data_IF_233041337515
#
_entry.id   IF_233041337515
#
_cell.length_a   1.000
_cell.length_b   1.000
_cell.length_c   1.000
_cell.angle_alpha   90.00
_cell.angle_beta   90.00
_cell.angle_gamma   90.00
#
_symmetry.space_group_name_H-M   'P 1'
#
loop_
_entity.id
_entity.type
_entity.pdbx_description
1 polymer ?
#
# COMPACT_ATOMS: atom_id res chain seq x y z
N UNK A 1 -9.00 23.11 -50.81
CA UNK A 1 -8.48 24.51 -50.99
C UNK A 1 -8.25 24.61 -49.48
N UNK A 2 -6.95 25.22 -49.14
CA UNK A 2 -5.99 25.63 -48.43
C UNK A 2 -6.45 26.82 -48.03
N UNK A 3 -6.49 27.28 -46.83
CA UNK A 3 -6.28 28.44 -45.72
C UNK A 3 -6.28 29.67 -46.47
N UNK A 4 -5.28 29.68 -46.75
CA UNK A 4 -4.65 30.97 -48.09
C UNK A 4 -5.01 30.81 -49.62
N UNK A 5 -5.36 29.85 -50.21
CA UNK A 5 -5.95 30.61 -51.31
C UNK A 5 -7.42 30.62 -51.06
N UNK A 6 -7.93 30.28 -50.28
CA UNK A 6 -9.41 30.42 -50.52
C UNK A 6 -9.59 32.13 -49.55
N UNK A 7 -8.26 32.48 -48.81
CA UNK A 7 -8.98 33.83 -48.10
C UNK A 7 -8.26 35.04 -49.34
N UNK A 8 -6.84 34.20 -49.93
CA UNK A 8 -6.67 34.90 -50.84
C UNK A 8 -7.76 35.17 -52.42
N UNK A 9 -8.45 34.74 -52.41
CA UNK A 9 -9.84 34.46 -53.45
C UNK A 9 -11.05 35.51 -53.16
N UNK A 10 -10.91 35.29 -51.50
CA UNK A 10 -12.14 35.83 -50.22
C UNK A 10 -11.98 37.38 -50.75
N UNK A 11 -10.07 37.75 -50.11
CA UNK A 11 -10.45 39.09 -50.11
C UNK A 11 -9.90 39.90 -51.84
N UNK A 12 -9.61 39.21 -52.89
CA UNK A 12 -9.59 39.38 -54.00
C UNK A 12 -11.24 39.47 -55.13
N UNK A 13 -12.17 38.76 -54.06
CA UNK A 13 -13.79 39.06 -55.03
C UNK A 13 -14.44 40.28 -55.03
N UNK A 14 -14.57 40.49 -56.25
CA UNK A 14 -15.03 42.01 -55.76
C UNK A 14 -16.53 41.68 -55.93
N UNK A 15 -17.21 41.58 -54.78
CA UNK A 15 -18.82 41.92 -54.19
C UNK A 15 -19.29 43.25 -54.49
N UNK A 16 -19.77 43.62 -55.63
CA UNK A 16 -20.73 44.64 -55.90
C UNK A 16 -21.88 45.01 -54.57
N UNK A 17 -22.12 44.80 -53.50
CA UNK A 17 -22.96 45.28 -52.56
C UNK A 17 -22.49 44.96 -51.18
N UNK A 18 -21.59 44.81 -51.00
CA UNK A 18 -20.53 44.89 -49.70
C UNK A 18 -19.69 45.52 -49.15
N UNK A 19 -19.90 46.52 -48.11
CA UNK A 19 -19.19 47.71 -47.88
C UNK A 19 -18.12 47.21 -47.20
N UNK A 20 -17.00 47.80 -47.07
CA UNK A 20 -15.36 47.81 -46.78
C UNK A 20 -15.19 47.12 -45.19
N UNK A 21 -15.98 47.25 -44.15
CA UNK A 21 -16.27 47.05 -43.37
C UNK A 21 -17.04 45.56 -43.11
N UNK A 22 -18.09 45.27 -43.72
CA UNK A 22 -18.92 44.43 -43.99
C UNK A 22 -17.71 42.95 -44.62
N UNK A 23 -17.12 43.15 -45.44
CA UNK A 23 -16.01 42.75 -46.07
C UNK A 23 -14.80 42.23 -45.07
N UNK A 24 -14.77 42.79 -44.35
CA UNK A 24 -13.42 42.51 -43.24
C UNK A 24 -13.64 41.85 -42.02
N UNK A 25 -15.75 42.01 -41.60
CA UNK A 25 -16.21 41.30 -40.83
C UNK A 25 -16.31 39.93 -41.38
N UNK A 26 -16.54 39.86 -42.38
CA UNK A 26 -16.84 38.28 -43.45
C UNK A 26 -15.23 37.71 -43.30
N UNK A 27 -14.32 38.50 -43.99
CA UNK A 27 -12.92 37.52 -43.67
C UNK A 27 -12.36 37.39 -42.27
N UNK A 28 -13.39 38.33 -41.28
CA UNK A 28 -12.74 37.21 -39.83
C UNK A 28 -13.56 36.16 -39.71
N UNK A 29 -14.77 36.17 -40.03
CA UNK A 29 -15.75 35.08 -39.70
C UNK A 29 -14.89 33.74 -40.38
N UNK A 30 -14.64 33.77 -41.75
CA UNK A 30 -14.47 32.97 -42.55
C UNK A 30 -12.93 32.34 -41.85
N UNK A 31 -11.44 33.29 -41.20
CA UNK A 31 -10.82 32.79 -40.69
C UNK A 31 -10.77 31.92 -39.32
N UNK A 32 -11.85 32.36 -38.87
CA UNK A 32 -12.19 32.06 -37.51
C UNK A 32 -12.85 30.70 -38.01
N UNK A 33 -13.95 30.22 -38.62
CA UNK A 33 -14.29 28.81 -39.43
C UNK A 33 -13.28 28.10 -40.35
N UNK A 34 -12.14 28.33 -40.65
CA UNK A 34 -10.93 27.74 -40.94
C UNK A 34 -10.24 27.32 -39.97
N UNK A 35 -10.15 28.03 -38.95
CA UNK A 35 -8.95 27.77 -37.44
C UNK A 35 -9.87 26.60 -36.77
N UNK A 36 -11.15 26.89 -37.04
CA UNK A 36 -12.28 25.96 -35.87
C UNK A 36 -12.40 24.77 -36.66
N UNK A 37 -12.30 24.78 -37.78
CA UNK A 37 -12.30 23.20 -39.00
C UNK A 37 -11.46 22.63 -39.21
N UNK A 38 -10.30 23.19 -39.69
CA UNK A 38 -9.19 21.67 -40.20
C UNK A 38 -8.89 21.09 -39.32
N UNK A 39 -8.82 20.05 -39.56
CA UNK A 39 -8.19 18.64 -38.57
C UNK A 39 -6.48 18.36 -38.76
N UNK A 40 -5.89 19.42 -39.69
CA UNK A 40 -4.90 19.40 -39.95
C UNK A 40 -3.69 19.83 -39.52
N UNK A 41 -4.15 20.05 -37.89
CA UNK A 41 -3.29 21.22 -37.43
C UNK A 41 -3.02 20.14 -36.23
N UNK A 42 -4.19 19.61 -35.69
CA UNK A 42 -4.45 18.30 -35.03
C UNK A 42 -3.03 17.32 -35.08
N UNK A 43 -2.55 16.83 -36.18
CA UNK A 43 -2.11 16.10 -36.88
C UNK A 43 -0.24 16.90 -36.87
N UNK A 44 -0.81 17.92 -37.11
CA UNK A 44 1.06 18.57 -36.99
C UNK A 44 1.38 19.03 -35.78
N UNK A 45 0.54 19.26 -34.93
CA UNK A 45 0.96 18.71 -32.67
C UNK A 45 1.05 17.50 -32.68
N UNK A 46 0.92 16.27 -32.81
CA UNK A 46 1.62 15.56 -32.87
C UNK A 46 2.27 15.16 -33.97
N UNK A 47 2.74 15.61 -34.98
CA UNK A 47 4.21 15.49 -35.34
C UNK A 47 5.10 16.39 -34.62
N UNK A 48 4.67 17.30 -34.78
CA UNK A 48 5.78 18.09 -33.53
C UNK A 48 6.31 17.69 -32.27
N UNK A 49 5.54 17.46 -31.46
CA UNK A 49 5.73 16.58 -30.23
C UNK A 49 6.08 15.32 -30.50
N UNK A 50 6.41 14.29 -31.65
CA UNK A 50 6.71 13.34 -32.02
C UNK A 50 8.25 13.54 -32.06
N UNK A 51 8.49 15.05 -32.95
CA UNK A 51 9.62 15.48 -33.60
C UNK A 51 10.88 15.68 -32.28
N UNK A 52 9.66 16.36 -31.07
CA UNK A 52 10.83 17.26 -30.59
C UNK A 52 11.65 16.50 -29.36
N UNK A 53 11.02 14.63 -29.07
CA UNK A 53 11.41 13.97 -28.30
C UNK A 53 12.36 13.13 -28.61
N UNK A 54 12.49 12.90 -29.98
CA UNK A 54 13.14 11.97 -30.75
C UNK A 54 12.33 10.26 -30.43
N UNK A 55 10.91 10.39 -30.09
CA UNK A 55 10.08 9.78 -29.26
C UNK A 55 10.00 8.19 -30.69
N UNK A 56 11.16 7.18 -30.36
CA UNK A 56 10.91 6.29 -31.29
C UNK A 56 9.03 5.77 -31.57
N UNK A 57 8.80 4.95 -32.91
CA UNK A 57 7.38 4.51 -32.97
C UNK A 57 6.81 3.89 -32.16
N UNK A 58 7.10 3.12 -30.90
CA UNK A 58 6.30 2.39 -30.31
C UNK A 58 4.84 3.21 -30.33
N UNK A 59 3.68 2.95 -29.97
CA UNK A 59 2.60 3.82 -30.04
C UNK A 59 1.77 3.65 -28.57
N UNK A 60 2.56 3.59 -27.67
CA UNK A 60 2.82 3.35 -26.33
C UNK A 60 3.17 4.65 -25.55
N UNK A 61 4.76 5.25 -25.72
CA UNK A 61 5.45 6.37 -25.36
C UNK A 61 4.99 7.67 -25.35
N UNK A 62 4.65 7.60 -26.69
CA UNK A 62 3.82 9.37 -26.99
C UNK A 62 2.77 9.12 -26.10
N UNK A 63 1.78 8.25 -26.03
CA UNK A 63 0.79 8.43 -25.57
C UNK A 63 0.89 8.57 -23.57
N UNK A 64 2.17 7.44 -23.32
CA UNK A 64 2.16 7.63 -21.96
C UNK A 64 2.74 9.57 -21.71
N UNK A 65 3.44 10.14 -22.46
CA UNK A 65 3.74 11.56 -22.55
C UNK A 65 3.01 12.80 -22.50
N UNK A 66 1.64 11.91 -23.33
CA UNK A 66 0.07 12.95 -23.59
C UNK A 66 -0.05 13.02 -22.28
N UNK A 67 -0.40 11.37 -21.62
CA UNK A 67 -0.91 11.49 -20.34
C UNK A 67 -0.34 12.09 -18.97
N UNK A 68 1.18 12.15 -18.97
CA UNK A 68 2.29 12.81 -17.95
C UNK A 68 2.14 14.51 -17.76
N UNK A 69 1.96 14.74 -19.30
CA UNK A 69 2.18 16.47 -19.09
C UNK A 69 1.00 16.84 -18.64
N UNK A 70 1.22 17.98 -17.89
CA UNK A 70 0.76 18.96 -17.32
C UNK A 70 -0.21 19.81 -18.29
N UNK A 71 -1.95 20.22 -18.33
CA UNK A 71 -2.08 21.43 -19.14
C UNK A 71 -1.50 22.46 -19.77
N UNK A 72 -0.50 23.29 -18.46
CA UNK A 72 -0.09 24.26 -17.90
C UNK A 72 1.50 24.38 -19.27
N UNK A 73 2.12 23.07 -18.92
CA UNK A 73 3.21 22.84 -19.43
C UNK A 73 3.08 22.44 -21.36
N UNK A 74 1.61 21.61 -21.34
CA UNK A 74 1.33 21.58 -22.68
C UNK A 74 0.60 23.08 -23.50
N UNK A 75 0.30 24.24 -23.08
CA UNK A 75 0.29 24.88 -23.61
C UNK A 75 1.85 26.11 -24.00
N UNK A 76 2.92 25.83 -22.95
CA UNK A 76 4.18 26.31 -23.15
C UNK A 76 5.05 25.86 -23.73
N UNK A 77 4.49 24.30 -24.20
CA UNK A 77 5.20 23.91 -25.32
C UNK A 77 4.91 24.47 -26.99
N UNK A 78 3.47 25.06 -27.22
CA UNK A 78 2.90 25.65 -27.93
C UNK A 78 3.30 27.06 -27.70
N UNK A 79 3.78 27.79 -26.79
CA UNK A 79 3.83 29.16 -26.26
C UNK A 79 5.04 29.84 -27.62
N UNK A 80 6.06 29.19 -27.82
CA UNK A 80 7.23 29.91 -28.91
C UNK A 80 6.87 29.75 -29.91
N UNK A 81 5.37 29.54 -30.51
CA UNK A 81 5.37 29.54 -32.01
C UNK A 81 4.75 30.10 -32.46
N UNK A 82 6.07 30.54 -32.99
CA UNK A 82 5.67 31.40 -34.20
C UNK A 82 6.02 30.53 -35.97
N UNK A 83 6.56 29.47 -35.57
CA UNK A 83 6.62 28.45 -36.60
C UNK A 83 5.57 27.71 -37.17
N UNK A 84 4.65 26.93 -36.11
CA UNK A 84 3.71 26.05 -36.72
C UNK A 84 2.56 26.86 -36.98
N UNK A 85 1.90 27.02 -37.70
CA UNK A 85 0.47 27.59 -38.58
C UNK A 85 -0.39 26.40 -37.13
N UNK A 86 -0.29 26.81 -36.27
CA UNK A 86 -1.53 26.42 -35.35
C UNK A 86 -2.60 27.48 -34.54
N UNK A 87 -3.57 26.90 -34.91
CA UNK A 87 -4.48 27.96 -33.73
C UNK A 87 -4.29 27.74 -32.34
N UNK A 88 -4.48 28.81 -31.78
CA UNK A 88 -4.86 28.57 -29.98
C UNK A 88 -6.26 27.83 -29.54
N UNK A 89 -7.04 28.07 -30.69
CA UNK A 89 -8.35 27.16 -30.44
C UNK A 89 -8.14 25.53 -30.71
N UNK A 90 -7.48 25.06 -31.61
CA UNK A 90 -6.94 23.97 -31.71
C UNK A 90 -6.44 23.08 -30.64
N UNK A 91 -5.17 24.40 -30.15
CA UNK A 91 -4.09 23.78 -28.36
C UNK A 91 -5.19 23.46 -28.03
N UNK A 92 -6.56 24.24 -27.42
CA UNK A 92 -7.29 24.19 -26.36
C UNK A 92 -8.61 22.88 -26.87
N UNK A 93 -8.81 22.58 -28.23
CA UNK A 93 -9.57 21.39 -28.50
C UNK A 93 -8.78 20.48 -27.46
N UNK A 94 -7.87 20.02 -28.46
CA UNK A 94 -6.51 19.26 -28.23
C UNK A 94 -6.69 19.10 -26.68
N UNK A 95 -6.02 19.63 -25.86
CA UNK A 95 -6.19 19.96 -24.34
C UNK A 95 -7.61 19.30 -24.18
N UNK A 96 -8.67 19.83 -24.23
CA UNK A 96 -10.14 18.84 -24.48
C UNK A 96 -10.12 17.41 -24.84
N UNK A 97 -9.59 16.99 -25.62
CA UNK A 97 -9.15 16.03 -25.88
C UNK A 97 -8.54 14.91 -24.95
N UNK A 98 -7.29 15.40 -24.70
CA UNK A 98 -6.50 15.21 -23.40
C UNK A 98 -7.03 14.17 -22.41
N UNK A 99 -7.88 15.62 -21.73
CA UNK A 99 -8.95 15.09 -20.71
C UNK A 99 -10.19 14.03 -21.40
N UNK A 100 -10.56 13.85 -22.12
CA UNK A 100 -11.30 12.45 -22.73
C UNK A 100 -10.26 11.54 -22.68
N UNK A 101 -9.02 11.53 -23.06
CA UNK A 101 -8.28 10.72 -23.68
C UNK A 101 -7.99 9.57 -22.00
N UNK A 102 -7.58 10.90 -20.71
CA UNK A 102 -7.01 11.15 -19.86
C UNK A 102 -8.22 9.92 -18.51
N UNK A 103 -9.40 10.72 -19.01
CA UNK A 103 -10.45 10.07 -18.48
C UNK A 103 -10.73 8.37 -18.90
N UNK A 104 -10.72 8.14 -19.87
CA UNK A 104 -10.71 6.80 -20.50
C UNK A 104 -9.86 5.78 -20.05
N UNK A 105 -8.35 6.68 -20.17
CA UNK A 105 -7.26 5.91 -19.81
C UNK A 105 -7.85 5.56 -18.25
N UNK A 106 -7.87 6.67 -16.99
CA UNK A 106 -8.02 6.26 -15.74
C UNK A 106 -9.10 5.38 -15.68
N UNK A 107 -10.83 5.21 -16.56
CA UNK A 107 -11.42 4.18 -16.21
C UNK A 107 -10.94 3.09 -16.86
N UNK A 108 -9.86 2.28 -17.91
CA UNK A 108 -9.77 1.17 -17.90
C UNK A 108 -8.26 0.82 -17.20
N UNK A 109 -7.14 1.88 -16.95
CA UNK A 109 -5.80 1.44 -16.57
C UNK A 109 -5.59 2.44 -14.98
N UNK A 110 -5.78 1.74 -14.53
CA UNK A 110 -5.21 2.59 -12.23
C UNK A 110 -4.15 3.00 -12.69
N UNK A 111 -3.96 4.26 -13.59
CA UNK A 111 -2.07 4.94 -14.09
C UNK A 111 -2.10 5.38 -12.82
N UNK A 112 -0.66 5.47 -12.56
CA UNK A 112 0.47 5.83 -11.49
C UNK A 112 0.72 7.04 -11.62
N UNK A 113 0.00 7.57 -13.17
CA UNK A 113 0.63 9.27 -13.37
C UNK A 113 0.00 10.25 -13.04
N UNK A 114 -1.06 9.90 -12.13
CA UNK A 114 -2.06 11.19 -11.42
C UNK A 114 -2.30 11.05 -10.28
N UNK A 115 -1.98 9.72 -9.47
CA UNK A 115 -2.05 9.12 -8.13
C UNK A 115 -2.49 10.11 -6.74
N UNK A 116 -1.67 10.87 -7.10
CA UNK A 116 -1.69 11.81 -5.34
C UNK A 116 -2.91 12.77 -5.95
N UNK A 117 -3.17 13.66 -7.08
CA UNK A 117 -3.94 14.49 -7.73
C UNK A 117 -5.64 14.03 -7.89
N UNK A 118 -5.31 12.26 -7.92
CA UNK A 118 -6.80 11.96 -8.17
C UNK A 118 -7.00 11.41 -6.69
N UNK A 119 -6.52 11.43 -5.54
CA UNK A 119 -6.88 11.28 -4.39
C UNK A 119 -6.93 12.53 -3.71
N UNK A 120 -6.53 13.81 -4.27
CA UNK A 120 -6.75 15.47 -4.15
C UNK A 120 -8.47 15.39 -4.87
N UNK A 121 -9.04 14.84 -5.51
CA UNK A 121 -10.42 14.79 -6.13
C UNK A 121 -10.86 13.99 -5.68
N UNK A 122 -10.70 13.26 -4.99
CA UNK A 122 -11.57 12.33 -3.87
C UNK A 122 -12.30 13.10 -2.74
N UNK A 123 -10.78 13.92 -2.12
CA UNK A 123 -11.03 14.34 -1.55
C UNK A 123 -12.35 15.86 -1.34
N UNK A 124 -12.12 16.51 -2.59
CA UNK A 124 -12.70 17.90 -2.75
C UNK A 124 -14.31 17.03 -3.27
N UNK A 125 -14.23 16.23 -3.63
CA UNK A 125 -15.53 15.58 -4.15
C UNK A 125 -16.41 15.15 -2.46
N UNK A 126 -16.03 15.49 -1.62
CA UNK A 126 -16.30 14.69 -0.39
C UNK A 126 -16.34 12.97 0.10
N UNK A 127 -15.58 12.32 -0.67
CA UNK A 127 -15.50 10.94 -0.56
C UNK A 127 -14.71 10.49 0.80
N UNK A 128 -14.25 11.34 1.10
CA UNK A 128 -13.03 10.90 2.43
C UNK A 128 -12.77 12.21 3.15
N UNK A 129 -12.27 12.91 4.43
CA UNK A 129 -11.63 13.75 4.73
C UNK A 129 -10.30 13.24 5.38
N UNK A 130 -9.98 13.99 4.31
CA UNK A 130 -8.07 14.28 4.49
C UNK A 130 -7.54 14.41 5.98
N UNK A 131 -6.50 13.96 6.35
CA UNK A 131 -5.65 15.45 7.28
C UNK A 131 -5.40 16.19 6.67
N UNK A 132 -5.29 17.54 7.06
CA UNK A 132 -4.68 18.81 7.06
C UNK A 132 -3.36 18.91 6.09
N UNK A 133 -2.49 18.23 6.10
CA UNK A 133 -1.07 18.15 5.65
C UNK A 133 -1.18 16.94 4.65
N UNK A 134 -1.32 15.81 4.56
CA UNK A 134 -1.71 14.81 4.14
C UNK A 134 -1.40 15.25 2.78
N UNK A 135 -1.80 16.10 2.14
CA UNK A 135 -1.11 15.70 0.54
C UNK A 135 0.45 16.61 0.45
N UNK A 136 0.49 17.53 1.23
CA UNK A 136 2.14 17.85 1.38
C UNK A 136 3.13 16.90 1.83
N UNK A 137 2.88 15.97 2.34
CA UNK A 137 3.11 15.11 3.45
C UNK A 137 3.76 13.97 2.01
N UNK A 138 2.44 13.75 1.39
CA UNK A 138 2.27 12.85 0.16
C UNK A 138 3.39 13.19 -1.06
N UNK A 139 3.52 14.93 -1.20
CA UNK A 139 4.47 15.20 -2.66
C UNK A 139 5.89 15.88 -1.68
N UNK A 140 5.98 14.67 -0.40
CA UNK A 140 7.24 15.38 -0.01
C UNK A 140 8.53 14.82 -0.37
N UNK A 141 9.48 15.16 -0.07
CA UNK A 141 11.27 14.06 -0.36
C UNK A 141 11.10 13.03 0.83
N UNK A 142 10.35 13.09 1.68
CA UNK A 142 10.62 12.15 2.54
C UNK A 142 9.53 11.06 2.65
N UNK A 143 9.92 9.69 1.99
CA UNK A 143 9.34 8.75 1.17
C UNK A 143 8.53 7.90 2.53
N UNK A 144 9.37 7.70 3.56
CA UNK A 144 9.03 7.03 5.01
C UNK A 144 8.02 7.77 5.42
N UNK A 145 7.61 8.95 5.72
CA UNK A 145 6.63 10.13 5.83
C UNK A 145 5.63 9.75 5.74
N UNK A 146 5.55 9.66 3.77
CA UNK A 146 4.87 9.88 2.98
C UNK A 146 3.65 8.79 2.72
N UNK A 147 4.79 7.37 3.10
CA UNK A 147 4.37 6.14 3.32
C UNK A 147 3.50 5.71 4.52
N UNK A 148 3.89 6.59 5.91
CA UNK A 148 3.54 6.78 7.20
C UNK A 148 2.17 7.19 7.07
N UNK A 149 2.41 8.11 6.58
CA UNK A 149 0.87 9.03 6.74
C UNK A 149 0.05 8.35 5.83
N UNK A 150 0.06 7.87 4.61
CA UNK A 150 -0.32 7.01 4.08
C UNK A 150 -1.39 5.81 4.64
N UNK A 151 -0.25 5.14 5.38
CA UNK A 151 -1.18 4.28 6.15
C UNK A 151 -1.64 4.39 7.02
N UNK A 152 -1.60 5.86 8.09
CA UNK A 152 -2.54 6.10 8.75
C UNK A 152 -3.69 6.39 8.71
N UNK A 153 -4.02 7.13 6.96
CA UNK A 153 -5.19 7.16 6.44
C UNK A 153 -6.20 5.90 6.46
N UNK A 154 -4.89 4.94 5.45
CA UNK A 154 -5.90 4.00 5.48
C UNK A 154 -6.20 2.83 6.69
N UNK A 155 -5.74 2.70 7.71
CA UNK A 155 -6.12 2.43 8.75
C UNK A 155 -7.51 3.10 9.70
N UNK A 156 -7.61 4.06 9.63
CA UNK A 156 -8.64 5.05 10.08
C UNK A 156 -9.68 4.53 9.15
N UNK A 157 -9.57 4.84 7.72
CA UNK A 157 -10.63 4.61 6.68
C UNK A 157 -11.11 2.59 7.23
N UNK A 158 -10.30 2.09 7.45
CA UNK A 158 -10.51 0.60 7.41
C UNK A 158 -11.37 0.21 8.75
N UNK A 159 -10.78 1.27 9.97
CA UNK A 159 -11.44 0.80 11.21
C UNK A 159 -12.73 1.79 11.31
N UNK A 160 -12.50 2.76 11.08
CA UNK A 160 -13.34 4.09 11.51
C UNK A 160 -14.79 3.58 10.40
N UNK A 161 -14.30 3.50 9.10
CA UNK A 161 -15.78 3.47 8.54
C UNK A 161 -16.01 2.29 7.49
N UNK A 162 -15.25 1.50 7.28
CA UNK A 162 -15.52 -0.15 6.60
C UNK A 162 -15.80 -0.95 7.76
N UNK A 163 -15.12 -1.02 8.44
CA UNK A 163 -15.42 -2.47 9.85
C UNK A 163 -16.51 -1.52 10.77
N UNK A 164 -16.59 -0.49 10.50
CA UNK A 164 -17.44 0.30 11.68
C UNK A 164 -18.82 -0.39 11.51
N UNK A 165 -19.66 -0.77 12.54
CA UNK A 165 -21.12 -0.97 12.99
C UNK A 165 -22.39 0.05 12.34
N UNK A 166 -21.73 1.17 11.94
CA UNK A 166 -22.04 2.30 11.46
C UNK A 166 -23.06 1.74 10.10
N UNK A 167 -24.11 1.61 10.09
CA UNK A 167 -25.18 2.05 8.51
C UNK A 167 -25.14 3.32 8.45
N UNK A 168 -24.84 3.80 6.84
CA UNK A 168 -24.61 4.84 6.24
C UNK A 168 -25.77 4.87 5.13
N UNK A 169 -26.40 5.84 4.97
CA UNK A 169 -27.43 6.12 4.03
C UNK A 169 -27.36 5.65 2.60
N UNK A 170 -27.72 5.10 1.97
CA UNK A 170 -27.41 5.25 0.18
C UNK A 170 -27.90 6.56 -0.09
N UNK A 171 -27.19 7.05 -1.33
CA UNK A 171 -27.99 7.86 -2.03
C UNK A 171 -28.12 7.26 -3.34
N UNK A 172 -29.58 6.67 -3.64
CA UNK A 172 -29.73 6.16 -5.21
C UNK A 172 -30.45 7.16 -6.59
N UNK A 173 -30.04 7.90 -7.45
CA UNK A 173 -30.52 8.33 -8.06
C UNK A 173 -30.55 7.69 -9.52
N UNK A 174 -30.42 6.05 -9.56
CA UNK A 174 -30.61 5.23 -10.41
C UNK A 174 -31.79 5.93 -11.17
N UNK A 175 -31.73 5.99 -12.28
CA UNK A 175 -33.32 5.78 -13.18
C UNK A 175 -33.03 4.89 -14.36
N UNK A 176 -34.08 3.95 -14.19
CA UNK A 176 -34.01 2.52 -15.57
C UNK A 176 -35.02 3.45 -16.89
N UNK A 177 -33.92 3.43 -17.97
CA UNK A 177 -34.85 3.41 -19.07
C UNK A 177 -35.41 2.46 -19.61
N UNK A 178 -36.60 3.19 -19.95
CA UNK A 178 -37.71 2.30 -20.16
C UNK A 178 -37.75 1.34 -21.61
N UNK A 179 -36.53 1.53 -22.16
CA UNK A 179 -35.92 1.13 -23.58
C UNK A 179 -34.69 0.11 -23.60
N UNK A 180 -35.16 -1.38 -23.67
CA UNK A 180 -34.10 -2.15 -23.38
C UNK A 180 -33.07 -1.65 -25.32
N UNK A 181 -32.17 -1.09 -25.77
CA UNK A 181 -31.54 -1.51 -26.49
C UNK A 181 -30.51 -2.89 -26.74
N UNK A 182 -30.78 -3.44 -27.27
CA UNK A 182 -29.82 -5.16 -27.10
C UNK A 182 -29.76 -5.52 -25.73
N UNK A 183 -31.06 -6.03 -25.19
CA UNK A 183 -31.17 -6.58 -24.54
C UNK A 183 -30.23 -6.22 -23.00
N UNK A 184 -29.74 -5.40 -23.01
CA UNK A 184 -29.13 -4.51 -21.86
C UNK A 184 -30.19 -3.42 -21.11
N UNK A 185 -30.11 -3.70 -20.22
CA UNK A 185 -31.05 -2.23 -19.41
C UNK A 185 -30.18 -1.23 -19.11
N UNK A 186 -30.05 0.02 -19.46
CA UNK A 186 -30.13 1.20 -19.82
C UNK A 186 -30.43 1.77 -18.71
N UNK A 187 -29.20 2.31 -17.53
CA UNK A 187 -29.97 2.29 -16.17
C UNK A 187 -29.03 4.08 -16.69
N UNK A 188 -29.45 5.00 -15.73
CA UNK A 188 -28.23 6.30 -15.40
C UNK A 188 -28.75 6.90 -14.34
N UNK A 189 -27.89 7.42 -13.92
CA UNK A 189 -27.18 8.17 -12.54
C UNK A 189 -26.39 7.17 -11.72
N UNK A 190 -26.86 7.73 -10.32
CA UNK A 190 -25.21 6.96 -9.67
C UNK A 190 -25.98 6.78 -8.25
N UNK A 191 -25.43 5.07 -7.60
CA UNK A 191 -25.25 5.29 -6.56
C UNK A 191 -24.43 5.72 -5.79
N UNK A 192 -24.45 6.33 -4.75
CA UNK A 192 -23.49 6.57 -3.62
C UNK A 192 -23.64 6.44 -2.23
N UNK A 193 -22.75 5.71 -1.50
CA UNK A 193 -22.79 5.86 -0.23
C UNK A 193 -21.05 5.56 0.50
N UNK A 194 -21.19 5.96 2.11
CA UNK A 194 -19.81 5.89 2.46
C UNK A 194 -19.23 5.09 2.16
N UNK A 195 -19.54 3.67 2.72
CA UNK A 195 -18.20 2.50 2.65
C UNK A 195 -17.80 2.46 1.05
N UNK A 196 -18.69 2.26 0.17
CA UNK A 196 -18.36 2.21 -0.93
C UNK A 196 -17.32 3.71 -1.64
N UNK A 197 -17.62 4.64 -1.08
CA UNK A 197 -17.36 5.80 -1.49
C UNK A 197 -15.29 5.94 -0.84
N UNK A 198 -16.09 4.92 0.15
CA UNK A 198 -14.58 4.87 1.13
C UNK A 198 -13.74 3.60 0.42
N UNK A 199 -14.03 2.46 0.25
CA UNK A 199 -13.03 1.79 -0.24
C UNK A 199 -12.94 1.83 -2.03
N UNK A 200 -13.31 2.93 -2.51
CA UNK A 200 -12.52 3.67 -3.73
C UNK A 200 -11.39 4.38 -3.34
N UNK A 201 -11.21 4.58 -2.29
CA UNK A 201 -10.43 5.80 -1.51
C UNK A 201 -9.39 4.59 -1.18
N UNK A 202 -9.95 4.04 -0.59
CA UNK A 202 -8.69 2.83 -0.12
C UNK A 202 -8.11 2.02 -0.78
N UNK A 203 -8.71 1.14 -2.20
CA UNK A 203 -7.63 0.70 -3.23
C UNK A 203 -6.82 2.02 -3.80
N UNK A 204 -7.53 3.10 -3.70
CA UNK A 204 -6.41 4.01 -4.80
C UNK A 204 -4.96 4.08 -4.01
N UNK A 205 -5.31 4.20 -2.47
CA UNK A 205 -4.19 4.31 -1.86
C UNK A 205 -3.42 2.91 -1.75
N UNK A 206 -3.84 1.78 -2.07
CA UNK A 206 -3.02 0.76 -2.44
C UNK A 206 -2.07 1.13 -3.46
N UNK A 207 -2.65 1.92 -4.30
CA UNK A 207 -1.82 1.84 -5.74
C UNK A 207 -0.63 3.01 -5.29
N UNK A 208 -1.06 4.03 -4.66
CA UNK A 208 -0.08 5.23 -4.18
C UNK A 208 1.11 3.88 -3.50
N UNK A 209 0.70 3.31 -2.04
CA UNK A 209 1.50 2.80 -1.58
C UNK A 209 2.23 1.70 -1.71
N UNK A 210 1.78 0.70 -2.95
CA UNK A 210 2.84 0.38 -4.01
C UNK A 210 4.07 0.63 -4.48
N UNK A 211 4.16 1.94 -5.39
CA UNK A 211 4.96 2.99 -5.69
C UNK A 211 5.98 3.60 -4.55
N UNK A 212 5.10 3.83 -3.26
CA UNK A 212 6.35 4.63 -2.41
C UNK A 212 7.10 2.99 -2.13
N UNK A 213 6.54 2.09 -2.01
CA UNK A 213 7.17 0.91 -1.70
C UNK A 213 8.35 0.35 -2.55
N UNK A 214 7.92 0.38 -3.64
CA UNK A 214 9.00 -0.02 -4.71
C UNK A 214 10.46 1.53 -4.68
N UNK A 215 9.96 2.64 -4.56
CA UNK A 215 10.97 3.51 -4.32
C UNK A 215 11.69 3.49 -3.10
N UNK A 216 11.13 2.87 -1.94
CA UNK A 216 12.01 2.58 -1.20
C UNK A 216 13.03 1.55 -0.84
N UNK A 217 12.33 0.38 -1.17
CA UNK A 217 13.11 -0.67 -1.54
C UNK A 217 14.26 -1.12 -3.08
N UNK A 218 14.07 -0.04 -3.78
CA UNK A 218 15.18 0.22 -4.84
C UNK A 218 16.28 1.37 -4.31
N UNK A 219 15.65 2.08 -2.86
CA UNK A 219 16.63 3.03 -2.54
C UNK A 219 17.27 2.20 -1.26
N UNK A 220 16.85 1.65 -0.88
CA UNK A 220 17.48 0.47 0.23
C UNK A 220 19.42 -0.25 -0.10
N UNK A 221 19.58 0.01 0.78
CA UNK A 221 21.34 -0.04 0.80
C UNK A 221 20.91 -1.96 0.13
N UNK A 222 20.15 -2.58 0.55
CA UNK A 222 20.47 -3.94 0.14
C UNK A 222 20.32 -4.36 -1.10
N UNK A 223 19.68 -3.52 -2.04
CA UNK A 223 19.42 -3.24 -3.37
C UNK A 223 20.39 -2.55 -3.80
N UNK A 224 20.91 -1.35 -3.36
CA UNK A 224 21.48 -0.35 -3.52
C UNK A 224 23.28 -1.11 -4.18
N UNK A 225 23.81 -2.42 -3.49
CA UNK A 225 25.26 -2.71 -3.63
C UNK A 225 26.19 -1.87 -2.55
N UNK A 226 25.35 -1.31 -1.67
CA UNK A 226 26.03 -0.37 -0.39
C UNK A 226 26.55 -1.45 1.09
N UNK A 227 26.88 -0.98 2.11
CA UNK A 227 27.05 -1.61 3.00
C UNK A 227 25.69 -2.13 3.49
N UNK A 228 25.27 -2.73 4.56
CA UNK A 228 23.91 -2.70 5.08
C UNK A 228 23.53 -1.87 5.87
N UNK A 229 22.27 -1.11 5.68
CA UNK A 229 21.67 0.30 6.97
C UNK A 229 20.87 -0.42 7.29
N UNK A 230 20.94 -1.48 8.65
CA UNK A 230 19.98 -2.24 9.26
C UNK A 230 18.93 -1.22 9.98
N UNK A 231 18.91 -0.26 10.01
CA UNK A 231 17.86 0.68 10.63
C UNK A 231 17.17 1.47 9.89
N UNK A 232 17.73 1.78 8.52
CA UNK A 232 16.73 2.28 7.43
C UNK A 232 15.53 1.01 7.16
N UNK A 233 16.65 -1.04 6.91
CA UNK A 233 16.02 -2.23 6.93
C UNK A 233 14.77 -2.17 8.16
N UNK A 234 15.06 -2.07 8.89
CA UNK A 234 14.40 -2.12 10.30
C UNK A 234 12.89 -1.22 10.24
N UNK A 235 12.97 0.10 9.70
CA UNK A 235 11.84 0.97 8.87
C UNK A 235 11.39 0.57 8.24
N UNK A 236 11.42 -0.21 6.70
CA UNK A 236 10.92 -0.62 5.73
C UNK A 236 10.00 -2.46 6.33
N UNK A 237 10.98 -2.57 6.75
CA UNK A 237 10.28 -3.40 6.88
C UNK A 237 9.01 -3.32 8.37
N UNK A 238 9.10 -2.87 9.06
CA UNK A 238 8.00 -2.14 10.39
C UNK A 238 6.58 -1.80 9.24
N UNK A 239 6.95 -0.70 8.45
CA UNK A 239 6.32 -0.37 6.94
C UNK A 239 5.25 -1.39 6.37
N UNK A 240 6.16 -2.59 6.19
CA UNK A 240 5.55 -3.77 5.51
C UNK A 240 4.37 -4.45 6.52
N UNK A 241 4.91 -4.84 7.69
CA UNK A 241 4.31 -5.32 8.70
C UNK A 241 2.78 -4.53 8.94
N UNK A 242 3.09 -3.22 9.00
CA UNK A 242 1.84 -2.22 9.32
C UNK A 242 1.42 -2.39 7.90
N UNK A 243 1.23 -2.16 6.66
CA UNK A 243 0.89 -2.68 5.61
C UNK A 243 0.15 -4.14 5.33
N UNK A 244 1.04 -5.52 6.30
CA UNK A 244 0.02 -6.12 6.29
C UNK A 244 -1.14 -6.44 7.24
N UNK A 245 -1.20 -5.68 8.13
CA UNK A 245 -2.05 -5.64 9.59
C UNK A 245 -3.46 -4.46 8.50
N UNK A 246 -3.01 -3.50 7.24
CA UNK A 246 -4.40 -2.72 7.35
C UNK A 246 -4.75 -3.98 6.35
N UNK A 247 -4.18 -4.60 5.41
CA UNK A 247 -4.59 -5.91 4.62
C UNK A 247 -5.57 -7.03 5.31
N UNK A 248 -5.00 -7.31 6.32
CA UNK A 248 -5.70 -8.62 7.09
C UNK A 248 -4.80 -9.72 6.95
N UNK A 249 -4.07 -9.41 6.31
CA UNK A 249 -2.36 -10.78 6.08
C UNK A 249 -1.85 -10.72 7.22
N UNK A 250 -1.39 -10.03 8.18
CA UNK A 250 -1.00 -9.84 9.08
C UNK A 250 -1.07 -10.82 10.36
N UNK A 251 -0.10 -11.90 10.69
CA UNK A 251 -0.60 -12.87 11.97
C UNK A 251 -0.24 -12.13 13.42
N UNK A 252 -0.31 -12.56 14.67
CA UNK A 252 0.18 -12.87 15.50
C UNK A 252 1.89 -13.14 15.91
N UNK A 253 2.23 -13.59 15.31
CA UNK A 253 3.23 -14.35 14.97
C UNK A 253 4.55 -13.45 13.91
N UNK A 254 4.02 -12.65 12.91
CA UNK A 254 4.63 -11.49 12.33
C UNK A 254 5.13 -10.59 12.82
N UNK A 255 3.76 -9.79 13.96
CA UNK A 255 3.85 -8.97 14.70
C UNK A 255 5.11 -8.98 15.86
N UNK A 256 4.87 -10.54 16.60
CA UNK A 256 6.12 -10.59 18.00
C UNK A 256 7.82 -10.69 16.81
N UNK A 257 7.88 -10.86 15.48
CA UNK A 257 9.17 -11.47 14.78
C UNK A 257 9.39 -9.96 14.38
N UNK A 258 8.64 -9.22 14.24
CA UNK A 258 9.32 -8.10 13.61
C UNK A 258 9.63 -7.18 15.08
N UNK A 259 9.12 -6.98 16.51
CA UNK A 259 9.23 -7.10 17.46
C UNK A 259 10.61 -7.26 18.44
N UNK A 260 10.98 -8.33 17.74
CA UNK A 260 12.96 -8.12 17.86
C UNK A 260 13.61 -8.01 17.28
N UNK A 261 13.12 -7.30 16.29
CA UNK A 261 14.00 -6.08 15.74
C UNK A 261 14.45 -4.88 16.93
N UNK A 262 13.78 -5.03 18.06
CA UNK A 262 13.77 -4.14 19.45
C UNK A 262 14.65 -4.31 20.45
N UNK A 263 15.47 -5.53 20.14
CA UNK A 263 16.07 -6.26 21.25
C UNK A 263 17.27 -5.53 21.60
N UNK A 264 17.50 -5.31 22.67
CA UNK A 264 18.60 -4.51 23.10
C UNK A 264 20.25 -5.24 22.46
N UNK A 265 20.58 -4.50 21.78
CA UNK A 265 22.10 -5.12 21.17
C UNK A 265 22.15 -6.23 20.37
N UNK A 266 21.10 -5.97 19.53
CA UNK A 266 20.82 -7.15 18.51
C UNK A 266 21.57 -7.32 17.54
N UNK A 267 22.17 -8.46 17.30
CA UNK A 267 23.48 -8.69 16.45
C UNK A 267 23.24 -9.46 14.98
N UNK A 268 23.98 -9.01 14.09
CA UNK A 268 23.78 -9.32 12.59
C UNK A 268 23.17 -10.67 12.56
N UNK A 269 23.78 -11.60 13.23
CA UNK A 269 23.07 -13.12 12.73
C UNK A 269 21.67 -13.47 13.42
N UNK A 270 21.51 -12.55 14.65
CA UNK A 270 20.05 -12.47 15.38
C UNK A 270 19.11 -11.79 14.04
N UNK A 271 19.03 -11.22 13.82
CA UNK A 271 18.73 -10.18 12.51
C UNK A 271 18.24 -11.16 11.56
N UNK A 272 19.29 -11.56 10.92
CA UNK A 272 19.27 -12.92 9.77
C UNK A 272 18.21 -13.52 9.97
N UNK A 273 18.09 -14.44 11.98
CA UNK A 273 17.14 -15.30 12.13
C UNK A 273 15.63 -14.59 12.04
N UNK A 274 15.62 -13.53 12.49
CA UNK A 274 14.42 -12.25 12.16
C UNK A 274 14.10 -12.40 10.73
N UNK A 275 14.94 -12.21 9.94
CA UNK A 275 14.61 -11.98 8.24
C UNK A 275 14.21 -13.42 8.39
N UNK A 276 14.83 -14.49 8.61
CA UNK A 276 14.58 -16.00 8.08
C UNK A 276 12.89 -16.27 8.99
N UNK A 277 13.01 -16.22 10.06
CA UNK A 277 11.41 -16.13 10.36
C UNK A 277 10.10 -15.45 9.79
N UNK A 278 10.93 -14.21 9.36
CA UNK A 278 9.86 -13.68 8.73
C UNK A 278 9.37 -14.09 7.16
N UNK A 279 10.36 -14.96 6.45
CA UNK A 279 9.85 -15.49 5.05
C UNK A 279 9.02 -16.15 5.59
N UNK A 280 8.99 -17.55 6.26
CA UNK A 280 8.60 -18.65 6.45
C UNK A 280 6.97 -17.62 7.02
N UNK A 281 6.95 -17.09 7.64
CA UNK A 281 5.72 -16.66 7.92
C UNK A 281 4.90 -15.93 7.18
N UNK A 282 5.40 -15.48 5.76
CA UNK A 282 5.08 -14.96 4.56
C UNK A 282 4.25 -16.36 3.91
N UNK A 283 5.01 -17.31 3.26
CA UNK A 283 4.96 -18.28 3.09
C UNK A 283 3.32 -18.80 3.56
N UNK A 284 3.54 -19.01 5.04
CA UNK A 284 2.33 -19.43 5.99
C UNK A 284 0.97 -18.73 5.51
N UNK A 285 1.54 -17.06 5.65
CA UNK A 285 0.32 -16.86 4.81
C UNK A 285 -0.58 -16.64 3.99
N UNK A 286 0.24 -17.24 2.90
CA UNK A 286 0.27 -17.49 1.69
C UNK A 286 -0.68 -18.49 1.47
N UNK A 287 -0.15 -19.88 2.08
CA UNK A 287 -1.11 -20.97 2.59
C UNK A 287 -2.64 -20.45 3.00
N UNK A 288 -2.46 -20.15 3.98
CA UNK A 288 -3.61 -19.53 4.68
C UNK A 288 -4.56 -18.83 4.12
N UNK A 289 -4.58 -17.81 2.78
CA UNK A 289 -4.89 -17.49 2.06
C UNK A 289 -5.57 -18.41 1.25
N UNK A 290 -4.92 -19.51 0.45
CA UNK A 290 -5.44 -20.01 -0.40
C UNK A 290 -6.46 -20.98 0.48
N UNK A 291 -6.34 -21.70 1.61
CA UNK A 291 -7.27 -22.50 2.38
C UNK A 291 -8.87 -21.76 2.20
N UNK A 292 -8.23 -20.85 3.01
CA UNK A 292 -9.96 -19.68 3.66
C UNK A 292 -10.57 -20.17 2.18
N UNK A 293 -10.46 -19.08 1.01
CA UNK A 293 -10.58 -19.17 -0.30
C UNK A 293 -11.12 -20.16 -0.82
N UNK A 294 -10.57 -21.28 -1.13
CA UNK A 294 -10.17 -22.27 -1.60
C UNK A 294 -11.59 -22.76 -2.05
N UNK A 295 -12.79 -23.09 -1.01
CA UNK A 295 -13.82 -23.89 -0.61
C UNK A 295 -14.77 -22.81 -1.50
N UNK A 296 -14.64 -21.59 -1.30
CA UNK A 296 -15.78 -20.22 -1.66
C UNK A 296 -15.41 -20.99 -3.34
N UNK A 297 -14.49 -20.49 -3.94
CA UNK A 297 -13.42 -20.92 -5.16
C UNK A 297 -14.07 -22.39 -5.76
N UNK A 298 -14.03 -22.93 -5.21
CA UNK A 298 -14.76 -24.43 -5.68
C UNK A 298 -16.18 -24.41 -5.21
N UNK A 299 -16.77 -23.98 -4.75
CA UNK A 299 -18.20 -23.63 -4.76
C UNK A 299 -18.33 -23.18 -5.88
N UNK A 300 -18.28 -21.74 -6.44
CA UNK A 300 -18.47 -21.23 -7.48
C UNK A 300 -18.42 -21.72 -8.81
N UNK A 301 -17.25 -22.45 -8.72
CA UNK A 301 -16.58 -23.15 -10.21
C UNK A 301 -17.82 -24.11 -10.14
N UNK A 302 -17.94 -25.19 -9.40
CA UNK A 302 -19.04 -26.20 -9.66
C UNK A 302 -20.49 -25.24 -9.74
N UNK A 303 -21.31 -24.08 -9.52
CA UNK A 303 -22.16 -23.73 -10.02
C UNK A 303 -22.01 -23.20 -11.09
N UNK A 304 -21.46 -22.38 -11.52
CA UNK A 304 -20.80 -21.53 -13.11
C UNK A 304 -20.57 -23.11 -13.94
N UNK A 305 -19.70 -23.82 -13.80
CA UNK A 305 -19.41 -24.91 -14.60
C UNK A 305 -17.80 -24.35 -15.02
N UNK A 306 -16.86 -25.65 -15.19
CA UNK A 306 -15.68 -25.65 -15.48
C UNK A 306 -15.61 -24.42 -17.17
N UNK A 307 -16.57 -24.96 -17.90
CA UNK A 307 -16.88 -24.44 -19.21
C UNK A 307 -16.93 -22.66 -19.59
N UNK A 308 -17.25 -22.22 -18.45
CA UNK A 308 -17.47 -20.68 -18.64
C UNK A 308 -16.05 -19.95 -17.66
N UNK A 309 -15.08 -20.73 -17.36
CA UNK A 309 -14.02 -20.23 -16.91
C UNK A 309 -13.02 -20.23 -17.89
N UNK A 310 -12.49 -18.67 -17.57
CA UNK A 310 -11.37 -18.47 -18.94
C UNK A 310 -10.28 -19.91 -19.52
N UNK A 311 -9.76 -19.98 -20.06
CA UNK A 311 -8.31 -21.23 -20.36
C UNK A 311 -7.91 -20.82 -19.62
N UNK A 312 -7.03 -19.80 -19.08
CA UNK A 312 -5.55 -19.58 -18.45
C UNK A 312 -5.58 -20.49 -17.52
N UNK A 313 -6.90 -20.39 -16.84
CA UNK A 313 -6.94 -21.41 -15.55
C UNK A 313 -7.15 -22.79 -15.79
N UNK A 314 -7.54 -23.16 -16.61
CA UNK A 314 -8.10 -24.81 -17.41
C UNK A 314 -6.77 -25.34 -17.00
N UNK A 315 -6.99 -26.80 -16.39
CA UNK A 315 -5.71 -27.68 -16.90
C UNK A 315 -5.73 -28.42 -18.17
N UNK A 316 -4.56 -28.44 -18.63
CA UNK A 316 -4.05 -28.68 -20.32
C UNK A 316 -4.95 -30.10 -20.97
N UNK A 317 -4.93 -30.81 -19.97
CA UNK A 317 -5.42 -32.25 -19.51
C UNK A 317 -6.69 -33.06 -19.14
N UNK A 318 -7.49 -32.16 -19.12
CA UNK A 318 -9.25 -32.67 -18.54
C UNK A 318 -9.36 -31.28 -17.91
N UNK A 319 -11.11 -31.31 -17.97
CA UNK A 319 -12.12 -30.56 -17.44
C UNK A 319 -11.09 -30.51 -15.89
N UNK A 320 -10.53 -30.39 -15.49
CA UNK A 320 -9.79 -30.76 -14.18
C UNK A 320 -10.71 -30.25 -12.89
N UNK A 321 -10.63 -30.86 -12.11
CA UNK A 321 -11.27 -31.17 -10.77
C UNK A 321 -11.41 -29.12 -10.50
N UNK A 322 -12.71 -28.97 -10.25
CA UNK A 322 -12.96 -27.46 -9.08
C UNK A 322 -12.08 -27.00 -8.43
N UNK A 323 -11.37 -28.30 -7.44
CA UNK A 323 -9.93 -27.69 -6.67
C UNK A 323 -9.03 -27.25 -7.30
N UNK A 324 -8.43 -27.96 -8.70
CA UNK A 324 -7.41 -27.58 -9.23
C UNK A 324 -7.30 -26.18 -10.16
N UNK A 325 -8.63 -25.75 -10.84
CA UNK A 325 -9.39 -24.49 -11.29
C UNK A 325 -9.16 -23.16 -10.01
N UNK A 326 -9.59 -23.98 -8.96
CA UNK A 326 -9.41 -23.17 -7.61
C UNK A 326 -7.88 -22.54 -7.00
N UNK A 327 -7.19 -23.42 -7.30
CA UNK A 327 -5.89 -24.04 -7.04
C UNK A 327 -5.12 -22.96 -8.00
N UNK A 328 -5.04 -23.07 -9.18
CA UNK A 328 -5.02 -22.35 -10.43
C UNK A 328 -4.50 -21.09 -9.95
N UNK A 329 -6.55 -20.64 -9.87
CA UNK A 329 -6.95 -19.38 -9.89
C UNK A 329 -6.00 -18.19 -8.49
N UNK A 330 -6.31 -19.34 -7.17
CA UNK A 330 -6.20 -18.51 -6.01
C UNK A 330 -3.97 -17.99 -6.66
N UNK A 331 -3.03 -19.22 -6.74
CA UNK A 331 -2.21 -18.98 -6.81
C UNK A 331 -1.40 -17.76 -7.71
N UNK A 332 -2.37 -17.96 -8.98
CA UNK A 332 -2.28 -16.18 -9.91
C UNK A 332 -2.59 -14.97 -9.04
N UNK A 333 -3.59 -14.93 -8.07
CA UNK A 333 -3.88 -13.71 -7.63
C UNK A 333 -2.53 -13.51 -6.43
N UNK A 334 -2.12 -14.68 -5.83
CA UNK A 334 -0.68 -14.38 -4.99
C UNK A 334 -0.03 -13.76 -5.60
N UNK A 335 0.08 -14.13 -6.77
CA UNK A 335 1.44 -13.97 -8.13
C UNK A 335 1.10 -12.32 -8.48
N UNK A 336 0.16 -12.08 -8.08
CA UNK A 336 -0.08 -10.74 -9.16
C UNK A 336 -0.66 -9.74 -7.61
N UNK A 337 -0.27 -9.99 -6.52
CA UNK A 337 -0.05 -9.16 -5.31
C UNK A 337 1.13 -8.35 -5.27
N UNK A 338 1.74 -7.70 -5.72
CA UNK A 338 3.12 -6.72 -6.15
C UNK A 338 3.60 -6.36 -4.31
N UNK A 339 2.86 -6.20 -3.77
CA UNK A 339 3.40 -6.30 -2.48
C UNK A 339 4.30 -7.45 -1.40
N UNK A 340 3.30 -8.29 -2.27
CA UNK A 340 3.87 -9.98 -1.63
C UNK A 340 5.21 -10.23 -2.25
N UNK A 341 5.19 -9.90 -3.58
CA UNK A 341 6.52 -10.04 -4.06
C UNK A 341 7.56 -9.41 -3.81
N UNK A 342 7.08 -8.08 -3.77
CA UNK A 342 8.42 -7.32 -3.31
C UNK A 342 8.52 -7.73 -1.68
N UNK A 343 7.98 -7.72 -0.61
CA UNK A 343 8.47 -7.86 0.07
C UNK A 343 9.28 -9.88 0.40
N UNK A 344 9.20 -10.00 -0.56
CA UNK A 344 9.75 -11.59 -0.96
C UNK A 344 11.33 -11.70 -1.28
N UNK A 345 11.28 -10.80 -2.93
CA UNK A 345 12.50 -10.18 -2.80
C UNK A 345 13.19 -9.42 -2.06
N UNK A 346 12.97 -8.80 -1.20
CA UNK A 346 13.65 -7.65 -0.06
C UNK A 346 14.23 -8.43 0.87
N UNK A 347 13.40 -9.85 1.60
CA UNK A 347 13.79 -11.06 2.58
C UNK A 347 14.68 -12.08 2.03
N UNK A 348 14.52 -12.44 0.88
CA UNK A 348 15.81 -12.93 0.10
C UNK A 348 16.76 -12.26 -0.28
N UNK A 349 16.91 -11.18 -0.32
CA UNK A 349 17.88 -10.55 -0.72
C UNK A 349 18.84 -9.58 1.04
N UNK A 350 18.13 -9.34 1.99
CA UNK A 350 18.26 -9.12 2.87
C UNK A 350 19.26 -10.76 3.48
N UNK A 351 18.29 -11.53 3.19
CA UNK A 351 19.01 -13.05 3.82
C UNK A 351 20.71 -13.10 3.16
N UNK A 352 20.45 -13.13 1.45
CA UNK A 352 22.39 -13.45 0.88
C UNK A 352 22.98 -12.14 1.66
N UNK A 353 23.06 -11.03 1.68
CA UNK A 353 23.50 -10.42 2.39
C UNK A 353 24.33 -10.10 3.03
N UNK A 354 23.02 -10.64 3.82
CA UNK A 354 23.80 -11.42 5.74
C UNK A 354 24.12 -12.43 5.84
N UNK A 355 24.42 -13.47 5.02
CA UNK A 355 25.15 -14.58 4.87
C UNK A 355 26.47 -14.20 4.12
N UNK A 356 26.36 -13.33 3.10
CA UNK A 356 27.67 -12.74 2.75
C UNK A 356 28.65 -12.20 4.03
N UNK A 357 27.57 -11.77 4.58
CA UNK A 357 28.69 -10.81 5.67
C UNK A 357 28.94 -11.72 7.26
N UNK A 358 28.21 -12.64 7.18
CA UNK A 358 28.37 -13.59 8.35
C UNK A 358 29.22 -14.27 8.33
N UNK A 359 29.94 -15.11 6.58
CA UNK A 359 30.63 -15.96 6.21
C UNK A 359 31.99 -15.09 6.54
N UNK A 360 32.06 -13.86 6.16
CA UNK A 360 33.74 -13.08 6.63
C UNK A 360 33.68 -13.04 8.04
N UNK A 361 32.58 -13.22 9.35
CA UNK A 361 33.45 -13.49 10.62
C UNK A 361 32.39 -12.05 11.14
N UNK A 362 31.70 -11.04 10.44
CA UNK A 362 31.14 -9.94 10.82
C UNK A 362 30.36 -9.99 11.72
N UNK A 363 29.86 -10.87 12.91
CA UNK A 363 28.92 -10.70 13.84
C UNK A 363 28.92 -10.04 14.99
N UNK A 364 28.66 -8.77 14.17
CA UNK A 364 28.61 -7.53 14.95
C UNK A 364 27.46 -6.85 15.68
N UNK A 365 27.42 -6.23 16.53
CA UNK A 365 25.61 -5.40 16.91
C UNK A 365 25.30 -4.58 15.88
N UNK A 366 24.49 -4.78 15.07
CA UNK A 366 23.55 -4.16 13.81
C UNK A 366 22.88 -3.02 14.49
N UNK A 367 21.58 -3.12 15.45
CA UNK A 367 21.02 -2.22 16.35
C UNK A 367 20.79 -2.11 17.57
N UNK A 368 20.57 -1.28 18.04
CA UNK A 368 20.08 -1.00 19.60
C UNK A 368 21.29 -0.81 20.11
N UNK A 369 21.96 -0.46 19.80
CA UNK A 369 23.44 -0.69 20.82
C UNK A 369 23.38 -0.08 22.08
N UNK A 370 23.25 -0.86 23.21
CA UNK A 370 23.05 -0.63 24.25
C UNK A 370 24.19 -1.26 25.15
N UNK A 371 24.67 -0.16 26.63
CA UNK A 371 25.39 -0.85 27.83
C UNK A 371 24.36 -1.74 28.40
N UNK A 372 24.98 -3.40 28.46
CA UNK A 372 23.79 -3.72 28.87
C UNK A 372 24.00 -3.84 30.24
N UNK A 373 24.88 -2.56 30.61
CA UNK A 373 25.01 -2.72 32.70
C UNK A 373 24.09 -1.40 32.78
N UNK A 374 23.43 -0.73 31.85
CA UNK A 374 22.55 0.53 32.19
C UNK A 374 20.99 0.28 31.97
N UNK A 375 20.99 -0.95 30.55
CA UNK A 375 19.64 -0.81 30.61
C UNK A 375 18.52 -2.02 31.24
N UNK A 376 17.84 -1.88 32.42
CA UNK A 376 17.10 -2.66 33.54
C UNK A 376 15.96 -2.38 32.65
N UNK A 377 15.92 -3.79 31.75
CA UNK A 377 14.36 -4.06 31.50
C UNK A 377 13.95 -4.45 32.99
N UNK A 378 12.22 -5.15 32.75
CA UNK A 378 11.48 -5.69 34.09
C UNK A 378 11.84 -6.55 33.58
N UNK A 379 11.78 -7.45 34.48
CA UNK A 379 12.47 -8.61 35.27
C UNK A 379 10.82 -9.95 35.60
N UNK A 380 9.97 -9.34 35.23
CA UNK A 380 8.91 -10.11 35.33
C UNK A 380 7.62 -9.62 35.20
N UNK A 381 7.09 -10.68 34.05
CA UNK A 381 5.80 -10.20 33.48
C UNK A 381 4.56 -10.88 34.06
N UNK A 382 3.31 -10.73 34.33
CA UNK A 382 2.37 -11.05 35.17
C UNK A 382 1.71 -11.32 33.52
N UNK A 383 0.95 -12.81 34.04
CA UNK A 383 -0.06 -13.40 33.11
C UNK A 383 -1.26 -13.62 33.37
N UNK A 384 -2.27 -12.76 33.23
CA UNK A 384 -3.71 -12.14 33.60
C UNK A 384 -4.31 -10.85 32.53
N UNK A 385 -5.53 -10.94 32.99
CA UNK A 385 -6.32 -9.58 32.09
C UNK A 385 -5.59 -8.25 31.98
N UNK A 386 -5.06 -7.43 31.06
CA UNK A 386 -4.49 -6.43 31.00
C UNK A 386 -6.33 -6.06 31.33
N UNK A 387 -6.06 -4.97 32.08
CA UNK A 387 -6.99 -3.62 32.16
C UNK A 387 -7.32 -3.04 31.25
N UNK A 388 -8.25 -2.69 30.61
CA UNK A 388 -8.48 -1.49 29.42
C UNK A 388 -8.96 -2.15 28.03
N UNK A 389 -9.56 -1.33 26.96
CA UNK A 389 -9.49 -1.95 25.59
C UNK A 389 -8.07 -1.29 25.00
N UNK A 390 -7.54 -2.88 24.74
CA UNK A 390 -6.02 -2.73 24.01
C UNK A 390 -6.34 -2.31 22.74
N UNK A 391 -5.63 -1.87 21.70
CA UNK A 391 -5.56 -1.69 20.62
C UNK A 391 -5.54 -3.67 20.17
N UNK A 392 -5.98 -3.70 19.06
CA UNK A 392 -5.89 -5.02 18.33
C UNK A 392 -4.32 -5.04 17.73
N UNK A 393 -3.50 -4.31 17.65
CA UNK A 393 -2.41 -4.43 17.42
C UNK A 393 -1.44 -4.11 18.11
N UNK A 394 -2.10 -4.14 19.54
CA UNK A 394 -0.78 -4.41 20.60
C UNK A 394 -0.01 -5.32 20.83
N UNK A 395 1.58 -5.12 20.70
CA UNK A 395 1.99 -6.42 21.74
C UNK A 395 1.89 -6.40 23.31
N UNK A 396 1.67 -7.34 24.32
CA UNK A 396 0.96 -7.45 25.29
C UNK A 396 2.58 -7.32 26.14
N UNK A 397 2.81 -8.50 25.29
CA UNK A 397 4.81 -8.17 26.07
C UNK A 397 5.74 -8.33 25.06
N UNK A 398 6.81 -7.67 25.10
CA UNK A 398 7.98 -8.15 24.43
C UNK A 398 8.22 -9.26 23.81
N UNK A 399 8.29 -10.25 22.76
CA UNK A 399 9.00 -11.47 22.57
C UNK A 399 10.70 -11.72 23.09
N UNK A 400 11.36 -10.65 22.65
CA UNK A 400 12.92 -10.32 23.45
C UNK A 400 12.52 -10.77 24.75
N UNK A 401 11.60 -10.80 25.98
CA UNK A 401 11.66 -10.08 27.23
C UNK A 401 11.33 -11.45 27.24
N UNK A 402 10.25 -11.97 26.87
CA UNK A 402 8.71 -13.63 27.88
C UNK A 402 9.61 -14.29 26.56
N UNK A 403 9.61 -14.35 26.30
CA UNK A 403 9.62 -15.84 24.77
C UNK A 403 8.18 -16.17 24.28
N UNK A 404 8.24 -17.00 23.39
CA UNK A 404 7.36 -17.84 23.07
C UNK A 404 6.25 -18.33 23.31
N UNK A 405 6.58 -18.88 24.42
CA UNK A 405 5.27 -19.37 25.13
C UNK A 405 4.45 -18.42 26.19
N UNK A 406 5.36 -17.56 26.54
CA UNK A 406 4.93 -16.67 27.81
C UNK A 406 3.91 -15.50 27.17
N UNK A 407 4.40 -15.11 26.03
CA UNK A 407 3.33 -14.31 25.25
C UNK A 407 2.52 -14.88 24.55
N UNK A 408 2.40 -16.08 24.31
CA UNK A 408 1.51 -16.80 23.95
C UNK A 408 0.45 -16.78 25.35
N UNK A 409 0.43 -17.16 26.34
CA UNK A 409 -0.64 -17.70 27.61
C UNK A 409 -0.67 -16.17 27.97
N UNK A 410 -0.07 -14.79 27.68
CA UNK A 410 -0.69 -13.11 28.17
C UNK A 410 -1.84 -13.62 26.46
N UNK A 411 -1.48 -13.66 25.53
CA UNK A 411 -2.39 -13.03 24.48
C UNK A 411 -3.78 -14.23 24.91
N UNK A 412 -3.69 -15.81 25.25
CA UNK A 412 -4.76 -16.17 25.73
C UNK A 412 -5.71 -16.02 26.82
N UNK A 413 -4.90 -15.76 27.83
CA UNK A 413 -5.35 -15.41 28.75
C UNK A 413 -6.32 -13.61 28.87
N UNK A 414 -5.97 -12.91 27.43
CA UNK A 414 -6.60 -11.71 27.15
C UNK A 414 -8.16 -11.67 25.72
N UNK A 415 -7.97 -13.06 25.32
CA UNK A 415 -9.25 -13.76 24.66
C UNK A 415 -10.33 -14.02 24.91
N UNK A 416 -11.15 -13.78 24.68
CA UNK A 416 -12.96 -14.05 25.25
C UNK A 416 -12.85 -15.61 25.17
N UNK A 417 -13.65 -16.13 26.08
CA UNK A 417 -13.76 -17.29 26.05
C UNK A 417 -12.60 -18.21 26.74
N UNK A 418 -11.37 -17.75 26.47
CA UNK A 418 -9.88 -18.84 27.10
C UNK A 418 -9.93 -18.49 28.72
N UNK A 419 -9.41 -19.49 29.53
CA UNK A 419 -9.49 -19.45 30.77
C UNK A 419 -8.34 -19.82 31.09
N UNK A 420 -7.59 -18.83 31.24
CA UNK A 420 -5.97 -19.21 31.33
C UNK A 420 -5.31 -19.22 32.91
N UNK A 421 -4.99 -19.51 33.48
CA UNK A 421 -4.39 -19.79 35.06
C UNK A 421 -3.54 -18.51 34.92
N UNK A 422 -3.83 -17.71 36.17
CA UNK A 422 -2.57 -16.44 36.53
C UNK A 422 -1.31 -17.00 36.70
N UNK A 423 -0.28 -16.31 36.37
CA UNK A 423 0.71 -16.69 36.37
C UNK A 423 2.17 -15.42 36.17
N UNK A 424 3.44 -15.80 36.38
CA UNK A 424 4.70 -14.77 36.41
C UNK A 424 4.92 -15.56 35.50
N UNK A 425 5.92 -14.52 34.49
CA UNK A 425 6.98 -14.79 33.39
C UNK A 425 8.06 -14.22 33.77
N UNK A 426 9.34 -14.57 34.05
CA UNK A 426 10.43 -14.59 34.77
C UNK A 426 11.28 -13.99 33.26
N UNK A 427 11.50 -13.08 33.27
CA UNK A 427 12.08 -12.11 31.40
C UNK A 427 13.55 -13.28 31.66
N UNK A 428 13.86 -13.10 29.98
CA UNK A 428 15.35 -13.19 30.03
C UNK A 428 16.41 -12.39 30.47
N UNK A 429 16.05 -10.99 30.40
CA UNK A 429 16.46 -10.10 31.49
C UNK A 429 16.94 -10.65 32.64
N UNK A 430 16.62 -11.34 33.85
CA UNK A 430 16.85 -12.51 34.72
C UNK A 430 18.13 -12.97 34.35
N UNK A 431 18.15 -13.65 33.54
CA UNK A 431 18.91 -14.76 32.52
C UNK A 431 20.02 -13.85 32.00
N UNK A 432 20.38 -12.58 31.54
CA UNK A 432 21.37 -11.55 31.41
C UNK A 432 21.63 -11.33 32.66
N UNK A 433 21.46 -10.86 33.82
CA UNK A 433 21.89 -10.76 34.99
C UNK A 433 22.31 -11.30 35.62
N UNK A 434 22.22 -12.46 35.51
CA UNK A 434 22.68 -13.83 36.36
C UNK A 434 23.83 -14.04 35.55
N UNK A 435 23.79 -14.21 34.15
CA UNK A 435 25.17 -14.27 33.63
C UNK A 435 26.28 -13.68 33.76
N UNK A 436 26.10 -12.21 33.77
CA UNK A 436 27.17 -11.40 33.83
C UNK A 436 26.99 -10.69 35.07
N UNK A 437 26.68 -10.96 36.41
CA UNK A 437 26.61 -10.43 37.49
C UNK A 437 27.04 -11.54 38.37
N UNK A 438 27.87 -11.12 39.15
CA UNK A 438 28.71 -12.61 40.21
C UNK A 438 27.66 -12.83 41.16
N UNK A 439 27.28 -14.54 41.06
CA UNK A 439 26.07 -15.06 41.54
C UNK A 439 27.19 -15.59 42.92
N UNK A 440 28.21 -15.00 43.02
CA UNK A 440 28.51 -15.55 44.07
C UNK A 440 28.60 -15.12 44.96
N UNK A 441 28.25 -13.36 44.66
CA UNK A 441 28.26 -11.96 45.46
C UNK A 441 26.86 -12.29 46.54
N UNK A 442 26.84 -12.16 48.10
CA UNK A 442 25.70 -12.56 48.86
C UNK A 442 24.71 -11.15 48.51
N UNK A 443 25.22 -10.10 48.04
CA UNK A 443 24.18 -9.62 47.99
C UNK A 443 23.57 -9.07 46.65
N UNK A 444 24.04 -9.49 45.98
CA UNK A 444 23.50 -9.88 44.80
C UNK A 444 22.15 -10.85 44.52
N UNK A 445 22.40 -12.06 45.45
CA UNK A 445 21.85 -13.54 45.76
C UNK A 445 20.63 -12.62 46.80
N UNK A 446 21.04 -12.11 47.96
CA UNK A 446 19.51 -11.30 48.27
C UNK A 446 18.62 -10.41 47.62
N UNK A 447 19.56 -9.63 46.55
CA UNK A 447 18.48 -8.74 46.22
C UNK A 447 17.35 -9.71 44.83
N UNK A 448 18.22 -10.48 44.01
CA UNK A 448 17.51 -11.23 43.02
C UNK A 448 16.06 -11.95 44.23
N UNK A 449 16.52 -12.23 45.22
CA UNK A 449 15.25 -13.22 46.31
C UNK A 449 14.39 -12.80 46.59
N UNK A 450 14.88 -11.04 47.37
CA UNK A 450 14.39 -10.42 47.83
C UNK A 450 13.14 -9.82 46.36
N UNK A 451 13.64 -9.52 45.55
CA UNK A 451 12.42 -9.25 44.43
C UNK A 451 11.66 -10.41 43.94
N UNK A 452 12.32 -11.66 43.97
CA UNK A 452 11.69 -12.97 43.42
C UNK A 452 9.99 -12.91 44.97
N UNK A 453 10.89 -12.87 45.24
CA UNK A 453 9.47 -13.27 46.99
C UNK A 453 8.31 -11.86 46.68
N UNK A 454 8.59 -10.64 46.90
CA UNK A 454 8.06 -10.03 46.30
C UNK A 454 6.88 -10.24 45.23
N UNK A 455 7.13 -10.63 44.23
CA UNK A 455 6.69 -10.62 42.72
C UNK A 455 5.47 -12.10 43.11
N UNK A 456 5.93 -13.20 44.20
CA UNK A 456 5.58 -14.05 44.48
C UNK A 456 4.51 -14.06 45.94
N UNK A 457 4.75 -13.40 46.77
CA UNK A 457 3.73 -12.95 47.35
C UNK A 457 2.48 -11.93 47.18
N UNK A 458 2.96 -11.08 45.68
CA UNK A 458 1.59 -10.16 45.28
C UNK A 458 0.98 -11.56 44.57
N UNK A 459 1.48 -12.53 43.72
CA UNK A 459 0.35 -13.07 43.03
C UNK A 459 -0.08 -14.01 43.58
N UNK A 460 0.49 -14.62 44.70
CA UNK A 460 -0.38 -15.72 45.63
C UNK A 460 -1.33 -14.63 46.87
N UNK A 461 -1.41 -13.52 47.05
CA UNK A 461 -1.79 -12.97 48.30
C UNK A 461 -0.81 -13.52 49.47
N UNK A 462 0.36 -13.71 49.29
CA UNK A 462 1.35 -14.07 50.76
C UNK A 462 1.13 -15.56 50.71
N UNK A 463 0.16 -15.70 50.22
CA UNK A 463 -0.15 -17.42 50.63
C UNK A 463 0.72 -18.68 49.83
N UNK A 464 1.84 -18.28 49.57
CA UNK A 464 2.90 -19.56 49.11
C UNK A 464 3.35 -20.12 49.61
N UNK A 465 3.47 -21.62 49.83
CA UNK A 465 3.89 -22.12 50.90
C UNK A 465 2.86 -22.88 52.27
N UNK A 466 1.95 -22.01 52.22
CA UNK A 466 1.00 -21.92 53.51
C UNK A 466 0.40 -23.04 53.71
N UNK A 467 0.64 -24.12 54.78
CA UNK A 467 0.36 -25.46 54.72
C UNK A 467 -1.65 -25.53 54.91
N UNK A 468 -2.13 -24.80 55.42
CA UNK A 468 -3.29 -24.74 55.52
C UNK A 468 -4.47 -24.12 54.63
N UNK A 469 -3.74 -23.48 53.62
CA UNK A 469 -4.22 -22.88 52.21
C UNK A 469 -3.04 -22.94 51.06
N UNK A 470 -2.57 -23.93 50.71
CA UNK A 470 -1.48 -23.56 49.59
C UNK A 470 -1.17 -22.92 47.92
N UNK A 471 -1.25 -21.90 47.93
CA UNK A 471 -1.06 -21.55 46.49
C UNK A 471 -0.11 -22.35 46.11
N UNK A 472 0.32 -23.13 44.65
CA UNK A 472 1.30 -23.84 44.56
C UNK A 472 1.62 -22.82 43.12
N UNK A 473 2.72 -22.61 42.12
CA UNK A 473 3.33 -22.26 41.48
C UNK A 473 3.97 -23.34 40.39
#
# INVERSE_FOLDING_TARGET
MGKKPFLDFAASAGLPNVSDAQRADALGCFEEYFDTRFPAEMTKMLHFIKNMFDIDTSKTKIWKFLYDISDEEFRKMFENVRFLDISRVNIEKFITFLHVYRMIFDKYNFSEVRDIEKLEAYAREGLFAPPGDLFDMLRGDDAYAALGALLDLQYSLKRDILLSGEVFEPLDTIEFKRHIAFGIPSMYGSYKEKKFDTLKVFFHCNLIRERFFEALVEGCSAFSGRALDFEETRRVMRLFGRTFEIDGLSNHEMRSVLSLMDTPGLRMSQFRDVVTSLFTIHGEVSDHFNEMYKYVCTAIINNIGAGRIVEDYLPSESRGSADVIADRFLRSQIMLSPLLQLFDNMLIRLRECMDLALERGDDSVCLNACDVRRAKGDIFFAIGKHPGRHSDSGLFVPLWLAGGKAQGLVIAANMDGISVPEGIVISAELYKRLREGDVRNPRFQRKIIFSLRQYVDRLTDGRFGNPANPVLL
#
